data_IF_040302386608
#
_entry.id   IF_040302386608
#
_cell.length_a   1.000
_cell.length_b   1.000
_cell.length_c   1.000
_cell.angle_alpha   90.00
_cell.angle_beta   90.00
_cell.angle_gamma   90.00
#
_symmetry.space_group_name_H-M   'P 1'
#
loop_
_entity.id
_entity.type
_entity.pdbx_description
1 polymer ?
#
# COMPACT_ATOMS: atom_id res chain seq x y z
N UNK A 1 -26.16 -5.85 -40.13
CA UNK A 1 -25.70 -4.66 -40.00
C UNK A 1 -26.43 -3.49 -39.51
N UNK A 2 -27.08 -3.48 -39.17
CA UNK A 2 -27.87 -2.40 -38.06
C UNK A 2 -26.59 -2.45 -36.80
N UNK A 3 -26.09 -3.89 -35.89
CA UNK A 3 -25.25 -4.04 -35.16
C UNK A 3 -23.87 -3.73 -34.82
N UNK A 4 -23.20 -3.44 -36.60
CA UNK A 4 -21.81 -2.70 -36.77
C UNK A 4 -21.93 -0.76 -36.73
N UNK A 5 -23.37 -0.30 -37.04
CA UNK A 5 -23.37 0.66 -36.97
C UNK A 5 -23.48 1.33 -35.54
N UNK A 6 -24.07 0.50 -34.83
CA UNK A 6 -24.60 1.12 -33.36
C UNK A 6 -22.74 0.94 -32.45
N UNK A 7 -21.93 -0.33 -32.91
CA UNK A 7 -20.69 -0.12 -32.33
C UNK A 7 -19.79 1.07 -32.73
N UNK A 8 -20.31 1.20 -34.07
CA UNK A 8 -19.02 2.35 -34.83
C UNK A 8 -19.78 3.77 -33.71
N UNK A 9 -21.25 3.96 -33.67
CA UNK A 9 -21.77 5.25 -32.98
C UNK A 9 -21.12 5.44 -31.47
N UNK A 10 -20.97 4.01 -30.43
CA UNK A 10 -21.16 3.57 -29.59
C UNK A 10 -19.07 4.32 -29.29
N UNK A 11 -18.55 3.90 -30.21
CA UNK A 11 -17.09 4.25 -30.31
C UNK A 11 -16.53 5.63 -30.38
N UNK A 12 -17.90 6.26 -31.59
CA UNK A 12 -16.94 7.96 -31.81
C UNK A 12 -17.79 8.38 -30.21
N UNK A 13 -19.04 8.70 -29.55
CA UNK A 13 -19.59 8.79 -28.89
C UNK A 13 -18.14 8.55 -27.42
N UNK A 14 -17.42 7.81 -27.12
CA UNK A 14 -16.64 7.36 -25.96
C UNK A 14 -15.24 8.30 -26.51
N UNK A 15 -15.19 8.41 -27.86
CA UNK A 15 -13.51 9.18 -28.30
C UNK A 15 -13.86 10.88 -28.13
N UNK A 16 -15.74 11.23 -28.27
CA UNK A 16 -15.68 12.27 -28.40
C UNK A 16 -15.88 12.67 -26.66
N UNK A 17 -15.98 12.01 -26.23
CA UNK A 17 -15.94 11.66 -24.37
C UNK A 17 -14.48 12.07 -24.05
N UNK A 18 -13.52 11.24 -24.42
CA UNK A 18 -12.12 11.34 -24.16
C UNK A 18 -11.31 12.11 -24.58
N UNK A 19 -11.74 13.22 -25.62
CA UNK A 19 -11.61 14.28 -26.14
C UNK A 19 -12.01 15.56 -25.36
N UNK A 20 -12.76 15.68 -24.66
CA UNK A 20 -13.45 16.71 -23.68
C UNK A 20 -12.74 16.67 -22.49
N UNK A 21 -12.16 15.47 -21.97
CA UNK A 21 -11.54 15.14 -20.77
C UNK A 21 -9.89 15.67 -21.24
N UNK A 22 -9.72 15.50 -22.95
CA UNK A 22 -8.06 15.92 -22.70
C UNK A 22 -7.81 17.33 -22.91
N UNK A 23 -9.19 18.38 -23.72
CA UNK A 23 -9.21 19.66 -23.40
C UNK A 23 -8.53 20.99 -22.98
N UNK A 24 -8.29 20.46 -21.17
CA UNK A 24 -7.79 20.85 -20.06
C UNK A 24 -6.12 21.23 -20.56
N UNK A 25 -5.91 19.94 -21.03
CA UNK A 25 -4.25 19.89 -21.87
C UNK A 25 -3.98 20.69 -22.21
N UNK A 26 -5.06 21.02 -23.77
CA UNK A 26 -4.95 22.13 -24.47
C UNK A 26 -4.73 23.56 -24.61
N UNK A 27 -5.78 23.89 -23.22
CA UNK A 27 -5.63 25.43 -22.46
C UNK A 27 -4.53 25.10 -21.78
N UNK A 28 -4.24 24.82 -20.78
CA UNK A 28 -3.08 25.00 -19.89
C UNK A 28 -1.83 23.84 -20.30
N UNK A 29 -0.33 24.35 -19.80
CA UNK A 29 0.46 23.83 -20.16
C UNK A 29 0.48 22.99 -19.31
N UNK A 30 1.47 21.28 -19.18
CA UNK A 30 1.35 20.36 -18.08
C UNK A 30 1.93 20.99 -16.45
N UNK A 31 3.53 21.87 -16.69
CA UNK A 31 4.19 22.35 -15.97
C UNK A 31 2.80 23.28 -14.87
N UNK A 32 1.84 23.93 -15.60
CA UNK A 32 1.34 24.77 -14.69
C UNK A 32 0.12 23.84 -14.07
N UNK A 33 -0.70 22.91 -14.45
CA UNK A 33 -1.56 22.05 -14.20
C UNK A 33 -1.25 21.20 -13.25
N UNK A 34 0.15 20.70 -13.18
CA UNK A 34 0.83 19.72 -12.18
C UNK A 34 0.91 20.74 -11.28
N UNK A 35 2.08 22.19 -11.33
CA UNK A 35 2.32 22.94 -10.36
C UNK A 35 1.34 22.76 -8.91
N UNK A 36 0.23 22.64 -8.72
CA UNK A 36 -0.73 22.80 -7.53
C UNK A 36 -0.87 21.38 -6.83
N UNK A 37 -0.66 20.57 -7.44
CA UNK A 37 -0.41 19.07 -7.13
C UNK A 37 0.34 18.53 -6.02
N UNK A 38 -0.17 17.83 -5.27
CA UNK A 38 1.04 17.53 -4.26
C UNK A 38 1.89 16.31 -5.26
N UNK A 39 2.79 15.49 -4.91
CA UNK A 39 3.52 14.81 -5.36
C UNK A 39 3.31 13.41 -5.65
N UNK A 40 2.40 12.76 -4.81
CA UNK A 40 1.19 11.95 -5.22
C UNK A 40 0.09 11.74 -6.35
N UNK A 41 -0.65 13.30 -6.04
CA UNK A 41 -1.08 13.75 -6.99
C UNK A 41 -0.67 13.81 -8.68
N UNK A 42 0.34 14.54 -8.83
CA UNK A 42 1.40 14.39 -9.85
C UNK A 42 1.73 13.17 -10.45
N UNK A 43 1.52 12.31 -9.79
CA UNK A 43 2.47 10.89 -9.75
C UNK A 43 0.97 10.44 -10.97
N UNK A 44 0.09 10.17 -10.39
CA UNK A 44 -1.21 9.60 -10.71
C UNK A 44 -1.53 10.36 -12.06
N UNK A 45 -1.54 11.36 -12.47
CA UNK A 45 -1.99 12.66 -13.59
C UNK A 45 -0.84 12.10 -14.55
N UNK A 46 0.46 11.78 -14.25
CA UNK A 46 1.23 11.44 -15.40
C UNK A 46 1.27 10.00 -15.67
N UNK A 47 0.71 9.00 -14.73
CA UNK A 47 0.39 7.40 -15.01
C UNK A 47 -0.23 7.76 -15.74
N UNK A 48 -1.66 7.92 -15.40
CA UNK A 48 -3.02 8.20 -16.02
C UNK A 48 -2.53 8.57 -17.58
N UNK A 49 -2.12 9.87 -17.95
CA UNK A 49 -1.72 10.28 -18.95
C UNK A 49 -1.10 9.35 -20.01
N UNK A 50 0.33 8.88 -19.31
CA UNK A 50 0.87 7.47 -19.99
C UNK A 50 0.28 6.42 -20.71
N UNK A 51 -0.86 5.83 -19.75
CA UNK A 51 -2.13 5.33 -19.69
C UNK A 51 -2.70 5.26 -21.40
N UNK A 52 -3.19 6.58 -21.11
CA UNK A 52 -4.49 6.89 -22.47
C UNK A 52 -3.76 6.90 -23.29
N UNK A 53 -2.35 7.78 -23.75
CA UNK A 53 -1.28 7.56 -25.26
C UNK A 53 -1.64 5.64 -25.18
N UNK A 54 -0.88 5.71 -24.38
CA UNK A 54 -0.51 3.83 -24.98
C UNK A 54 -1.62 3.31 -25.36
N UNK A 55 -3.14 3.28 -24.49
CA UNK A 55 -4.62 2.96 -24.84
C UNK A 55 -4.62 3.46 -26.53
N UNK A 56 -5.07 4.34 -26.11
CA UNK A 56 -4.92 5.67 -27.90
C UNK A 56 -4.53 5.11 -28.86
N UNK A 57 -3.12 4.78 -28.66
CA UNK A 57 -2.12 4.26 -29.88
C UNK A 57 -2.83 2.34 -30.16
N UNK A 58 -2.93 1.49 -29.06
CA UNK A 58 -3.80 0.46 -29.05
C UNK A 58 -4.60 0.34 -29.94
N UNK A 59 -5.67 1.31 -29.73
CA UNK A 59 -6.87 1.59 -30.64
C UNK A 59 -6.62 1.69 -32.13
N UNK A 60 -5.73 3.07 -32.36
CA UNK A 60 -5.24 3.01 -33.63
C UNK A 60 -4.57 2.30 -34.68
N UNK A 61 -4.24 1.42 -33.62
CA UNK A 61 -3.40 0.41 -34.42
C UNK A 61 -4.28 -0.73 -34.61
N UNK A 62 -5.75 -0.83 -33.88
CA UNK A 62 -6.62 -2.24 -34.04
C UNK A 62 -7.25 -1.26 -35.40
N UNK A 63 -7.86 -0.12 -35.43
CA UNK A 63 -8.39 0.49 -36.28
C UNK A 63 -7.81 0.36 -37.85
N UNK A 64 -6.76 0.33 -37.61
CA UNK A 64 -5.39 0.09 -39.09
C UNK A 64 -5.48 -1.02 -39.33
N UNK A 65 -6.15 -2.21 -39.53
CA UNK A 65 -6.33 -3.23 -39.53
C UNK A 65 -4.83 -3.79 -38.87
N UNK A 66 -4.31 -3.58 -38.08
CA UNK A 66 -2.87 -4.31 -37.64
C UNK A 66 -2.60 -5.65 -37.02
N UNK A 67 -2.21 -6.27 -37.48
CA UNK A 67 -2.27 -8.19 -37.22
C UNK A 67 -2.20 -7.95 -35.77
N UNK A 68 -2.77 -9.17 -34.97
CA UNK A 68 -1.91 -9.33 -33.46
C UNK A 68 -1.26 -9.80 -32.63
N UNK A 69 -0.37 -10.41 -34.31
CA UNK A 69 0.99 -10.70 -34.19
C UNK A 69 1.92 -9.57 -34.52
N UNK A 70 1.61 -8.39 -35.21
CA UNK A 70 2.47 -7.38 -35.33
C UNK A 70 3.39 -6.83 -34.42
N UNK A 71 4.67 -6.81 -34.44
CA UNK A 71 5.48 -6.44 -33.14
C UNK A 71 4.83 -4.97 -32.64
N UNK A 72 3.99 -4.07 -33.10
CA UNK A 72 4.06 -2.76 -32.92
C UNK A 72 2.80 -3.45 -31.87
N UNK A 73 2.17 -3.98 -32.07
CA UNK A 73 1.02 -4.48 -30.94
C UNK A 73 1.60 -5.30 -29.65
N UNK A 74 2.47 -6.15 -29.81
CA UNK A 74 3.21 -6.39 -28.81
C UNK A 74 4.02 -5.24 -28.16
N UNK A 75 4.81 -4.40 -29.06
CA UNK A 75 5.24 -3.59 -28.03
C UNK A 75 4.19 -2.59 -26.75
N UNK A 76 2.92 -2.13 -27.32
CA UNK A 76 2.06 -1.66 -27.14
C UNK A 76 1.50 -2.31 -25.95
N UNK A 77 1.66 -3.49 -26.08
CA UNK A 77 1.06 -4.00 -24.56
C UNK A 77 1.89 -4.38 -23.33
N UNK A 78 3.48 -4.49 -23.89
CA UNK A 78 4.35 -4.17 -23.10
C UNK A 78 4.44 -2.81 -22.04
N UNK A 79 3.99 -2.00 -22.62
CA UNK A 79 3.66 -0.31 -22.39
C UNK A 79 2.91 -0.42 -21.48
N UNK A 80 1.68 -1.12 -21.96
CA UNK A 80 0.16 -1.23 -21.30
C UNK A 80 1.06 -1.64 -19.82
N UNK A 81 1.01 -3.01 -19.47
CA UNK A 81 1.94 -4.06 -18.52
C UNK A 81 3.12 -3.07 -17.82
N UNK A 82 3.46 -2.20 -18.52
CA UNK A 82 4.77 -1.25 -17.39
C UNK A 82 4.08 -0.10 -17.10
N UNK A 83 2.85 0.48 -17.50
CA UNK A 83 1.97 1.65 -16.98
C UNK A 83 1.07 0.65 -15.64
N UNK A 84 0.82 -0.34 -15.55
CA UNK A 84 0.03 -1.19 -14.75
C UNK A 84 0.85 -0.85 -13.33
N UNK A 85 2.52 -1.26 -13.58
CA UNK A 85 3.32 -1.71 -12.80
C UNK A 85 3.84 -0.39 -11.97
N UNK A 86 3.13 0.47 -12.55
CA UNK A 86 3.54 2.16 -11.87
C UNK A 86 1.71 2.28 -11.36
N UNK A 87 0.99 2.21 -11.28
CA UNK A 87 -0.35 2.18 -10.97
C UNK A 87 -0.11 1.69 -9.69
N UNK A 88 0.42 0.45 -9.80
CA UNK A 88 0.77 -0.71 -8.45
C UNK A 88 1.58 0.20 -7.60
N UNK A 89 2.62 0.52 -7.81
CA UNK A 89 3.48 1.73 -7.25
C UNK A 89 3.04 2.18 -6.66
N UNK A 90 2.28 3.56 -7.70
CA UNK A 90 1.41 4.57 -6.50
C UNK A 90 0.16 3.66 -5.31
N UNK A 91 -0.50 3.15 -5.85
CA UNK A 91 -1.47 2.35 -4.54
C UNK A 91 -0.82 2.05 -3.71
N UNK A 92 0.48 1.46 -3.62
CA UNK A 92 1.34 0.35 -2.85
C UNK A 92 2.05 1.74 -1.60
N UNK A 93 2.13 2.74 -2.34
CA UNK A 93 2.65 4.18 -1.70
C UNK A 93 1.30 5.00 -0.63
N UNK A 94 0.45 5.19 -1.16
CA UNK A 94 -0.81 5.55 -0.74
C UNK A 94 -1.21 4.99 0.44
N UNK A 95 -1.34 3.54 0.84
CA UNK A 95 -1.16 2.74 1.42
C UNK A 95 -0.65 3.23 2.91
N UNK A 96 0.92 3.05 1.92
CA UNK A 96 1.91 3.17 2.94
C UNK A 96 1.86 4.86 3.57
N UNK A 97 1.03 5.66 2.83
CA UNK A 97 0.91 7.10 3.59
C UNK A 97 -0.36 6.80 4.66
N UNK A 98 -1.41 6.19 4.12
CA UNK A 98 -2.35 6.33 5.53
C UNK A 98 -2.22 5.81 6.80
N UNK A 99 -0.65 4.93 6.96
CA UNK A 99 -0.04 4.72 8.03
C UNK A 99 -0.40 3.35 8.46
N UNK A 100 0.47 2.73 9.32
CA UNK A 100 0.13 1.77 10.24
C UNK A 100 -1.24 1.59 10.71
N UNK A 101 -1.87 1.06 10.36
CA UNK A 101 -3.58 0.22 10.94
C UNK A 101 -3.13 0.43 12.42
N UNK A 102 -3.22 1.11 13.44
CA UNK A 102 -2.78 1.41 14.83
C UNK A 102 -4.30 0.26 15.11
N UNK A 103 -4.26 -1.37 14.99
CA UNK A 103 -5.03 -2.44 15.68
C UNK A 103 -4.35 -2.54 17.04
N UNK A 104 -4.90 -1.34 18.09
CA UNK A 104 -5.20 -2.03 19.59
C UNK A 104 -5.27 -3.61 19.91
N UNK A 105 -4.60 -4.00 20.66
CA UNK A 105 -4.83 -4.90 20.85
C UNK A 105 -5.73 -5.05 22.38
N UNK A 106 -6.53 -5.70 22.07
CA UNK A 106 -7.49 -5.20 23.56
C UNK A 106 -7.20 -6.41 24.59
N UNK A 107 -6.81 -7.62 24.19
CA UNK A 107 -6.64 -8.77 25.14
C UNK A 107 -5.14 -8.02 25.73
N UNK A 108 -4.19 -7.84 24.83
CA UNK A 108 -2.75 -7.40 25.79
C UNK A 108 -3.14 -6.32 26.61
N UNK A 109 -3.97 -5.08 26.15
CA UNK A 109 -4.44 -3.99 26.74
C UNK A 109 -4.80 -4.16 28.01
N UNK A 110 -5.98 -5.46 27.86
CA UNK A 110 -6.62 -5.79 29.88
C UNK A 110 -5.24 -6.36 30.72
N UNK A 111 -4.26 -7.16 29.90
CA UNK A 111 -3.28 -8.05 30.50
C UNK A 111 -2.55 -6.70 30.90
N UNK A 112 -2.24 -6.05 30.34
CA UNK A 112 -1.78 -4.53 31.15
C UNK A 112 -2.31 -3.93 32.47
N UNK A 113 -3.89 -3.97 32.05
CA UNK A 113 -4.33 -2.96 33.09
C UNK A 113 -4.63 -3.90 34.10
N UNK A 114 -4.74 -5.07 34.63
CA UNK A 114 -5.10 -6.02 35.19
C UNK A 114 -3.44 -6.13 36.29
N UNK A 115 -2.72 -6.42 35.25
CA UNK A 115 -1.15 -6.33 36.16
C UNK A 115 -1.01 -4.92 36.65
N UNK A 116 -1.23 -3.97 36.55
CA UNK A 116 -0.94 -2.43 37.25
C UNK A 116 -1.87 -2.88 38.29
N UNK A 117 -3.02 -3.11 38.56
CA UNK A 117 -3.89 -3.06 39.03
C UNK A 117 -4.05 -4.41 40.03
N UNK A 118 -3.21 -5.14 39.65
CA UNK A 118 -2.89 -6.63 41.02
C UNK A 118 -1.62 -6.22 41.11
N UNK A 119 -0.76 -5.00 40.90
CA UNK A 119 0.71 -4.84 41.81
C UNK A 119 0.26 -3.76 42.74
N UNK A 120 -0.95 -2.90 42.66
CA UNK A 120 -1.10 -2.21 43.55
C UNK A 120 -1.83 -2.74 44.90
N UNK A 121 -3.09 -3.89 44.22
CA UNK A 121 -3.81 -4.95 45.37
C UNK A 121 -2.73 -5.58 45.90
N UNK A 122 -1.80 -6.07 45.41
CA UNK A 122 -0.58 -6.66 46.08
C UNK A 122 -0.16 -6.09 47.03
N UNK A 123 0.13 -4.77 46.75
CA UNK A 123 0.99 -4.22 47.79
C UNK A 123 -0.27 -3.98 48.92
N UNK A 124 -1.50 -3.73 48.62
CA UNK A 124 -2.64 -3.42 49.65
C UNK A 124 -2.96 -4.77 50.70
N UNK A 125 -2.62 -5.60 50.44
CA UNK A 125 -2.84 -7.14 50.82
C UNK A 125 -1.27 -7.54 51.54
N UNK A 126 -0.14 -6.85 51.16
CA UNK A 126 0.99 -6.98 52.09
C UNK A 126 1.52 -6.15 52.98
N UNK A 127 0.90 -5.63 52.56
CA UNK A 127 0.85 -4.13 53.59
C UNK A 127 0.18 -4.49 54.94
N UNK A 128 -1.22 -5.07 54.80
CA UNK A 128 -2.32 -5.71 55.61
C UNK A 128 -1.97 -7.13 56.61
N UNK A 129 -0.90 -7.64 55.50
CA UNK A 129 -0.86 -9.28 55.72
C UNK A 129 1.50 -8.54 56.51
N UNK A 130 1.61 -7.49 56.58
CA UNK A 130 3.28 -7.01 56.94
C UNK A 130 2.76 -6.68 58.30
N UNK A 131 1.02 -5.86 58.95
CA UNK A 131 1.31 -5.48 60.29
C UNK A 131 1.29 -7.14 61.24
N UNK A 132 0.75 -8.23 60.85
CA UNK A 132 1.05 -8.99 61.73
C UNK A 132 2.68 -10.24 62.05
N UNK A 133 3.40 -9.01 61.65
CA UNK A 133 4.92 -9.67 61.51
C UNK A 133 6.11 -8.85 61.24
N UNK A 134 6.01 -8.25 62.41
CA UNK A 134 7.11 -7.32 63.04
C UNK A 134 7.73 -8.61 63.63
N UNK A 135 8.75 -9.52 62.82
CA UNK A 135 9.99 -9.86 63.79
C UNK A 135 11.14 -9.69 62.42
N UNK A 136 12.01 -9.17 62.01
CA UNK A 136 13.38 -9.52 61.77
C UNK A 136 13.62 -9.87 61.17
N UNK A 137 14.83 -9.41 59.92
CA UNK A 137 15.69 -9.35 58.48
C UNK A 137 15.63 -9.05 57.60
N UNK A 138 16.29 -8.23 57.15
CA UNK A 138 16.33 -8.13 55.27
C UNK A 138 17.87 -8.92 55.25
N UNK A 139 18.16 -8.70 53.99
CA UNK A 139 17.66 -8.57 52.54
C UNK A 139 18.55 -10.03 51.54
N UNK A 140 18.10 -10.57 50.76
CA UNK A 140 18.80 -11.18 49.44
C UNK A 140 17.98 -11.46 48.18
N UNK A 141 18.62 -10.45 47.15
CA UNK A 141 18.39 -10.13 45.48
C UNK A 141 18.96 -11.87 45.71
N UNK A 142 17.93 -12.47 44.37
CA UNK A 142 18.32 -13.72 43.34
C UNK A 142 17.70 -13.37 42.75
N UNK A 143 18.29 -12.96 40.86
CA UNK A 143 17.78 -12.63 39.81
C UNK A 143 17.53 -13.95 39.13
N UNK A 144 16.68 -14.79 38.44
CA UNK A 144 16.95 -15.79 37.68
C UNK A 144 17.44 -15.66 36.46
N UNK A 145 18.23 -16.35 36.18
CA UNK A 145 19.31 -16.89 34.92
C UNK A 145 19.14 -16.81 33.68
N UNK A 146 19.18 -16.21 33.01
CA UNK A 146 18.66 -16.70 31.49
C UNK A 146 19.50 -18.17 31.68
N UNK A 147 18.95 -19.07 30.48
CA UNK A 147 19.53 -20.08 29.95
C UNK A 147 19.22 -19.86 28.04
N UNK A 148 20.27 -19.51 27.47
CA UNK A 148 20.61 -19.47 26.06
C UNK A 148 20.62 -20.52 25.92
N UNK A 149 19.78 -20.85 24.64
CA UNK A 149 20.02 -22.19 24.40
C UNK A 149 20.12 -22.54 22.71
N UNK A 150 21.61 -21.99 22.49
CA UNK A 150 22.04 -22.01 20.88
C UNK A 150 21.77 -23.51 20.33
N UNK A 151 20.80 -23.04 18.98
CA UNK A 151 20.80 -24.25 18.22
C UNK A 151 21.45 -23.84 16.85
N UNK A 152 22.88 -24.11 16.55
CA UNK A 152 23.41 -24.03 15.13
C UNK A 152 22.89 -24.30 14.14
N UNK A 153 22.54 -23.83 13.07
CA UNK A 153 22.05 -24.30 11.91
C UNK A 153 23.25 -24.02 11.12
N UNK A 154 24.08 -24.81 10.19
CA UNK A 154 24.80 -24.62 9.37
C UNK A 154 24.55 -24.17 7.34
N UNK A 155 24.97 -22.69 7.43
CA UNK A 155 24.74 -22.71 6.15
C UNK A 155 25.52 -23.53 5.60
N UNK A 156 25.40 -23.83 4.05
CA UNK A 156 25.51 -24.28 2.95
C UNK A 156 25.45 -23.46 2.06
N UNK A 157 26.68 -22.74 1.40
CA UNK A 157 26.62 -22.00 0.20
C UNK A 157 27.48 -23.00 -0.72
N UNK A 158 26.08 -23.23 -1.94
CA UNK A 158 27.03 -24.21 -2.98
C UNK A 158 28.04 -23.01 -4.08
N UNK A 159 28.67 -22.54 -4.37
CA UNK A 159 28.89 -22.60 -5.80
C UNK A 159 27.91 -22.83 -7.09
#
# INVERSE_FOLDING_TARGET
>A
MTDQAEAFQSVEQTLAAVEEHLDVFKQTSMEEFVAPLSPLERAKVQVSLAYTINALLFVFLKTQGVSPKDIRQTHVKQELERVKAFIKKIKDAEELAKGPKLVLDKDASKRFIHNALSSDQVYVDAVKKGEDSKTTQQPQMKRPASKTAAKKNKRQRKR
#
